data_IF_273484665809
#
_entry.id   IF_273484665809
#
_cell.length_a   1.000
_cell.length_b   1.000
_cell.length_c   1.000
_cell.angle_alpha   90.00
_cell.angle_beta   90.00
_cell.angle_gamma   90.00
#
_symmetry.space_group_name_H-M   'P 1'
#
loop_
_entity.id
_entity.type
_entity.pdbx_description
1 polymer ?
#
# COMPACT_ATOMS: atom_id res chain seq x y z
N UNK A 1 2.13 18.63 11.44
CA UNK A 1 3.19 17.44 11.02
C UNK A 1 2.87 16.17 11.25
N UNK A 2 2.68 15.01 10.68
CA UNK A 2 1.77 13.43 11.08
C UNK A 2 2.76 13.01 11.98
N UNK A 3 2.23 12.45 13.06
CA UNK A 3 2.65 11.46 14.16
C UNK A 3 3.19 10.67 13.98
N UNK A 4 4.56 9.57 14.16
CA UNK A 4 4.81 8.62 14.24
C UNK A 4 4.95 7.57 15.42
N UNK A 5 4.46 6.43 15.50
CA UNK A 5 5.06 5.04 16.71
C UNK A 5 5.54 4.33 15.99
N UNK A 6 5.91 2.75 17.25
CA UNK A 6 6.61 1.84 16.41
C UNK A 6 5.39 0.83 16.70
N UNK A 7 5.17 0.27 15.48
CA UNK A 7 3.92 -0.53 14.77
C UNK A 7 4.70 -2.22 15.54
N UNK A 8 6.01 -2.25 15.33
CA UNK A 8 6.91 -3.82 15.48
C UNK A 8 7.72 -4.16 14.65
N UNK A 9 8.33 -5.04 14.36
CA UNK A 9 9.28 -5.46 13.51
C UNK A 9 9.12 -6.79 13.26
N UNK A 10 9.88 -6.69 11.57
CA UNK A 10 9.37 -8.11 11.13
C UNK A 10 10.37 -8.98 11.70
N UNK A 11 10.35 -10.12 10.82
CA UNK A 11 10.98 -11.45 11.37
C UNK A 11 12.62 -11.48 11.51
N UNK A 12 13.31 -10.69 10.31
CA UNK A 12 14.72 -10.06 10.40
C UNK A 12 14.78 -8.57 10.99
N UNK A 13 13.96 -8.20 12.26
CA UNK A 13 14.45 -7.46 12.45
C UNK A 13 14.19 -5.79 12.45
N UNK A 14 13.74 -5.25 11.40
CA UNK A 14 13.49 -3.89 10.71
C UNK A 14 12.41 -3.61 11.48
N UNK A 15 12.03 -2.38 11.61
CA UNK A 15 11.63 -1.79 12.33
C UNK A 15 10.44 -1.35 11.46
N UNK A 16 9.18 -1.35 12.03
CA UNK A 16 8.06 -1.13 11.51
C UNK A 16 7.54 0.05 12.04
N UNK A 17 6.97 1.17 11.61
CA UNK A 17 6.92 2.81 12.24
C UNK A 17 4.99 2.67 11.48
N UNK A 18 4.13 3.47 12.18
CA UNK A 18 2.97 3.69 11.66
C UNK A 18 3.06 5.35 11.65
N UNK A 19 2.45 6.08 10.46
CA UNK A 19 2.40 7.35 10.73
C UNK A 19 0.84 7.79 10.74
N UNK A 20 0.05 9.02 11.55
CA UNK A 20 -0.94 9.13 11.68
C UNK A 20 -0.41 10.66 10.99
N UNK A 21 -1.74 10.45 9.67
CA UNK A 21 -1.99 12.35 9.74
C UNK A 21 -3.35 12.44 9.87
N UNK A 22 -3.57 13.91 10.56
CA UNK A 22 -4.62 13.91 10.81
C UNK A 22 -4.72 15.58 10.47
N UNK A 23 -6.43 15.65 9.89
CA UNK A 23 -6.39 17.10 9.61
C UNK A 23 -7.36 17.76 10.51
N UNK A 24 -7.79 18.76 10.37
CA UNK A 24 -8.72 19.92 11.29
C UNK A 24 -10.26 19.27 11.46
N UNK A 25 -10.31 19.05 10.52
CA UNK A 25 -12.20 18.48 10.61
C UNK A 25 -12.05 16.70 11.42
N UNK A 26 -11.20 16.46 11.65
CA UNK A 26 -11.20 14.71 12.59
C UNK A 26 -11.03 13.66 11.72
N UNK A 27 -10.16 13.96 10.54
CA UNK A 27 -10.31 13.00 9.54
C UNK A 27 -8.66 12.21 9.98
N UNK A 28 -8.92 11.08 9.95
CA UNK A 28 -7.34 10.65 9.92
C UNK A 28 -7.24 9.28 8.93
N UNK A 29 -5.78 9.63 8.27
CA UNK A 29 -5.32 8.01 7.97
C UNK A 29 -3.72 7.58 8.69
N UNK A 30 -3.88 6.62 8.54
CA UNK A 30 -2.21 6.16 9.27
C UNK A 30 -1.78 4.71 8.68
N UNK A 31 -0.89 4.86 7.87
CA UNK A 31 -0.05 4.27 7.06
C UNK A 31 0.95 3.75 8.10
N UNK A 32 1.75 2.34 7.46
CA UNK A 32 2.67 1.91 8.36
C UNK A 32 3.51 1.73 6.86
N UNK A 33 4.56 2.02 7.40
CA UNK A 33 6.19 1.84 6.80
C UNK A 33 6.67 0.21 6.35
N UNK A 34 5.98 -0.75 6.55
CA UNK A 34 5.80 -2.59 5.84
C UNK A 34 4.81 -2.28 5.06
N UNK A 35 4.83 -2.08 3.57
CA UNK A 35 3.98 -2.03 2.34
C UNK A 35 3.64 -1.10 2.37
N UNK A 36 4.24 0.34 3.13
CA UNK A 36 3.41 1.60 2.36
C UNK A 36 1.77 1.23 2.70
N UNK A 37 1.67 0.27 3.81
CA UNK A 37 0.13 0.06 3.88
C UNK A 37 -0.94 1.16 4.59
N UNK A 38 -1.90 1.79 3.95
CA UNK A 38 -2.68 2.51 4.73
C UNK A 38 -3.89 1.16 5.75
N UNK A 39 -3.26 1.65 6.95
CA UNK A 39 -3.98 0.27 7.94
C UNK A 39 -5.16 0.56 9.04
N UNK A 40 -5.44 1.99 8.78
CA UNK A 40 -6.63 2.92 9.34
C UNK A 40 -6.97 4.00 8.78
N UNK A 41 -8.12 4.23 8.21
CA UNK A 41 -8.91 5.75 7.93
C UNK A 41 -10.32 6.14 8.05
N UNK A 42 -10.20 6.94 9.42
CA UNK A 42 -10.72 7.00 10.03
C UNK A 42 -11.85 8.74 9.69
N UNK A 43 -13.04 8.34 9.31
CA UNK A 43 -13.72 9.33 8.82
C UNK A 43 -14.89 10.17 9.02
N UNK A 44 -15.32 11.31 9.15
CA UNK A 44 -16.28 11.62 10.08
C UNK A 44 -17.72 11.81 9.44
N UNK A 45 -18.84 10.87 9.57
CA UNK A 45 -19.64 10.93 8.60
C UNK A 45 -20.91 12.34 9.19
N UNK A 46 -21.63 12.42 8.68
CA UNK A 46 -23.03 13.54 8.46
C UNK A 46 -23.19 14.30 9.77
N UNK A 47 -23.26 13.49 10.62
CA UNK A 47 -23.49 14.08 12.11
C UNK A 47 -22.39 14.15 13.16
N UNK A 48 -20.92 13.76 12.31
CA UNK A 48 -19.74 14.14 13.01
C UNK A 48 -19.07 13.04 13.78
N UNK A 49 -19.44 11.69 13.50
CA UNK A 49 -19.25 10.25 14.40
C UNK A 49 -17.97 9.89 13.12
N UNK A 50 -17.00 9.84 14.08
CA UNK A 50 -15.77 9.34 13.68
C UNK A 50 -15.67 7.54 13.55
N UNK A 51 -15.81 6.83 11.92
CA UNK A 51 -15.21 5.71 12.21
C UNK A 51 -14.36 4.93 11.27
N UNK A 52 -14.12 3.86 11.62
CA UNK A 52 -12.67 3.14 10.53
C UNK A 52 -13.65 3.05 9.54
N UNK A 53 -12.97 2.93 8.04
CA UNK A 53 -13.86 2.40 7.03
C UNK A 53 -12.80 1.69 5.96
N UNK A 54 -12.26 1.55 6.16
CA UNK A 54 -10.82 0.36 5.79
C UNK A 54 -10.77 -0.77 6.67
N UNK A 55 -10.34 -2.01 5.75
CA UNK A 55 -10.13 -3.12 6.32
C UNK A 55 -8.83 -3.18 6.86
N UNK A 56 -8.40 -3.78 8.16
CA UNK A 56 -6.77 -3.94 8.19
C UNK A 56 -6.80 -4.51 9.54
N UNK A 57 -5.48 -4.60 10.17
CA UNK A 57 -5.14 -4.95 12.02
C UNK A 57 -4.56 -4.09 12.78
N UNK A 58 -5.13 -3.98 13.69
CA UNK A 58 -4.68 -3.37 15.23
C UNK A 58 -3.24 -3.29 15.08
N UNK A 59 -2.32 -4.70 15.05
CA UNK A 59 -1.08 -5.02 15.33
C UNK A 59 -0.23 -5.80 14.01
N UNK A 60 0.92 -5.29 13.80
CA UNK A 60 2.17 -5.77 12.91
C UNK A 60 1.88 -7.18 12.86
N UNK A 61 1.96 -8.07 13.80
CA UNK A 61 1.47 -9.53 14.08
C UNK A 61 0.31 -10.03 12.64
N UNK A 62 -0.39 -9.17 12.83
CA UNK A 62 -1.53 -9.43 11.71
C UNK A 62 -1.00 -9.69 10.51
N UNK A 63 -0.57 -8.51 9.82
CA UNK A 63 0.22 -8.20 8.56
C UNK A 63 1.34 -9.44 8.39
N UNK A 64 1.90 -9.76 9.19
CA UNK A 64 3.05 -10.74 9.29
C UNK A 64 3.06 -12.10 9.47
N UNK A 65 1.65 -12.63 9.72
CA UNK A 65 1.30 -13.74 10.41
C UNK A 65 1.28 -14.56 8.63
N UNK A 66 1.83 -15.83 9.28
CA UNK A 66 1.76 -17.31 7.83
C UNK A 66 0.56 -17.10 6.97
N UNK A 67 -0.37 -17.11 7.47
CA UNK A 67 -1.97 -17.50 7.14
C UNK A 67 -2.17 -16.12 6.31
N UNK A 68 -1.76 -14.72 6.85
CA UNK A 68 -1.86 -13.28 6.49
C UNK A 68 -1.00 -13.36 5.17
N UNK A 69 0.26 -13.88 5.28
CA UNK A 69 1.50 -14.15 3.96
C UNK A 69 0.79 -14.97 3.09
N UNK A 70 0.20 -16.10 3.41
CA UNK A 70 -0.54 -17.23 2.59
C UNK A 70 -1.64 -16.85 1.26
N UNK A 71 -2.23 -15.95 1.96
CA UNK A 71 -3.56 -16.05 1.42
C UNK A 71 -3.62 -14.92 0.63
N UNK A 72 -2.97 -13.92 1.10
CA UNK A 72 -2.35 -12.23 0.87
C UNK A 72 -3.00 -12.15 0.42
N UNK A 73 -4.23 -11.24 1.06
CA UNK A 73 -4.89 -10.37 0.35
C UNK A 73 -5.18 -8.96 0.00
N UNK A 74 -3.48 -8.62 0.53
CA UNK A 74 -3.13 -7.19 0.52
C UNK A 74 -4.11 -5.98 1.07
N UNK A 75 -4.90 -6.16 2.21
CA UNK A 75 -5.37 -5.26 2.95
C UNK A 75 -4.36 -3.87 2.98
N UNK A 76 -4.80 -2.79 2.26
CA UNK A 76 -4.50 -1.23 2.26
C UNK A 76 -3.35 -1.33 2.09
N UNK A 77 -1.99 -1.82 1.31
CA UNK A 77 -0.64 -1.82 1.22
C UNK A 77 -0.86 -1.75 -0.47
N UNK A 78 0.60 -1.00 -0.69
CA UNK A 78 0.87 -0.52 -2.13
C UNK A 78 1.29 -2.00 -2.78
N UNK A 79 0.86 -1.84 -4.06
CA UNK A 79 1.55 -2.93 -4.96
C UNK A 79 2.48 -2.47 -6.02
N UNK A 80 2.90 -3.40 -6.00
CA UNK A 80 3.86 -3.11 -7.25
C UNK A 80 4.86 -4.44 -7.38
N UNK A 81 5.92 -4.42 -8.40
CA UNK A 81 6.03 -3.97 -9.16
C UNK A 81 4.67 -3.50 -10.45
N UNK A 82 4.07 -4.35 -10.75
CA UNK A 82 3.41 -4.40 -11.54
C UNK A 82 1.90 -5.12 -10.37
N UNK A 83 0.97 -4.09 -10.58
CA UNK A 83 -0.45 -4.44 -10.05
C UNK A 83 -1.49 -5.26 -10.86
N UNK A 84 -2.04 -6.56 -10.27
CA UNK A 84 -2.88 -7.28 -11.12
C UNK A 84 -1.86 -8.67 -11.72
N UNK A 85 -2.45 -9.26 -12.93
CA UNK A 85 -1.91 -10.45 -13.20
C UNK A 85 -0.94 -10.22 -14.20
N UNK A 86 -0.57 -10.92 -14.29
CA UNK A 86 0.77 -11.27 -15.72
C UNK A 86 0.83 -12.76 -16.17
N UNK A 87 0.16 -12.63 -17.19
CA UNK A 87 -0.56 -14.42 -17.78
C UNK A 87 0.73 -14.82 -17.76
N UNK A 88 1.40 -16.48 -16.84
CA UNK A 88 2.09 -17.29 -16.92
C UNK A 88 3.60 -16.61 -16.14
N UNK A 89 3.46 -15.26 -15.85
CA UNK A 89 4.88 -14.65 -15.21
C UNK A 89 5.77 -14.63 -16.45
N UNK A 90 4.90 -14.06 -17.47
CA UNK A 90 5.65 -13.92 -18.81
C UNK A 90 5.38 -12.65 -19.46
N UNK A 91 6.55 -12.20 -20.23
CA UNK A 91 6.49 -10.64 -20.57
C UNK A 91 7.80 -10.34 -21.31
N UNK A 92 7.53 -9.67 -22.34
CA UNK A 92 8.73 -10.02 -23.85
C UNK A 92 9.05 -8.40 -23.76
N UNK A 93 9.95 -7.78 -23.68
CA UNK A 93 10.96 -6.23 -23.97
C UNK A 93 11.43 -6.21 -24.86
N UNK A 94 11.60 -5.56 -25.74
CA UNK A 94 12.72 -5.72 -27.16
C UNK A 94 13.20 -6.79 -27.43
N UNK A 95 12.20 -8.12 -27.02
CA UNK A 95 12.61 -9.38 -27.98
C UNK A 95 13.19 -10.05 -27.44
N UNK A 96 13.73 -9.87 -25.84
CA UNK A 96 14.34 -10.75 -24.81
C UNK A 96 12.84 -10.64 -23.80
N UNK A 97 12.69 -12.52 -23.73
CA UNK A 97 11.59 -12.97 -22.51
C UNK A 97 11.93 -12.43 -21.47
N UNK A 98 11.20 -12.05 -19.85
CA UNK A 98 11.45 -12.07 -18.75
C UNK A 98 10.19 -13.24 -17.98
N UNK A 99 11.16 -13.73 -16.93
CA UNK A 99 10.41 -14.36 -16.27
C UNK A 99 10.24 -14.17 -14.89
N UNK A 100 8.88 -13.72 -14.24
CA UNK A 100 9.05 -12.84 -12.75
C UNK A 100 8.33 -14.20 -11.73
N UNK A 101 7.88 -13.73 -10.79
CA UNK A 101 7.45 -14.58 -9.84
C UNK A 101 5.87 -15.19 -10.07
N UNK A 102 5.86 -16.71 -10.11
CA UNK A 102 4.49 -17.18 -10.34
C UNK A 102 3.85 -17.58 -8.98
N UNK A 103 3.14 -16.78 -8.54
CA UNK A 103 2.33 -16.88 -7.40
C UNK A 103 0.75 -17.12 -7.20
N UNK A 104 0.55 -17.07 -8.39
CA UNK A 104 -1.21 -17.33 -8.75
C UNK A 104 -1.79 -18.35 -9.85
N UNK A 105 -2.03 -19.25 -9.15
CA UNK A 105 -2.72 -20.31 -10.12
C UNK A 105 -1.85 -20.15 -11.65
N UNK A 106 -0.58 -20.18 -11.83
CA UNK A 106 0.61 -20.29 -13.21
C UNK A 106 0.70 -19.04 -13.62
N UNK A 107 0.08 -18.11 -12.94
CA UNK A 107 0.33 -16.71 -13.10
C UNK A 107 1.07 -16.07 -12.16
N UNK A 108 1.57 -14.92 -12.88
CA UNK A 108 1.93 -13.65 -11.68
C UNK A 108 0.95 -12.70 -11.10
N UNK A 109 0.84 -12.63 -10.12
CA UNK A 109 0.00 -11.49 -9.18
C UNK A 109 0.57 -10.45 -8.37
N UNK A 110 0.62 -9.10 -8.25
CA UNK A 110 0.54 -8.38 -7.79
C UNK A 110 2.08 -8.09 -7.18
N UNK A 111 3.19 -8.17 -8.31
CA UNK A 111 4.47 -8.11 -8.27
C UNK A 111 5.28 -9.10 -7.87
N UNK A 112 4.77 -10.46 -7.32
CA UNK A 112 4.87 -11.88 -7.33
C UNK A 112 5.08 -12.25 -6.01
N UNK A 113 6.13 -12.49 -5.39
CA UNK A 113 6.30 -13.46 -4.13
C UNK A 113 6.34 -13.12 -3.35
N UNK A 114 7.06 -11.95 -3.47
CA UNK A 114 7.58 -10.35 -2.12
C UNK A 114 7.30 -9.47 -2.65
N UNK A 115 6.22 -9.00 -3.05
CA UNK A 115 6.06 -7.70 -4.05
C UNK A 115 6.15 -6.22 -3.23
N UNK A 116 5.71 -5.33 -3.51
CA UNK A 116 6.29 -4.30 -2.67
C UNK A 116 5.39 -3.94 -1.56
N UNK A 117 4.31 -4.67 -1.39
CA UNK A 117 3.73 -4.83 -0.10
C UNK A 117 4.11 -5.51 1.03
N UNK A 118 5.31 -6.26 0.97
CA UNK A 118 6.08 -6.87 1.68
C UNK A 118 6.98 -6.58 2.12
N UNK A 119 7.23 -5.01 1.74
CA UNK A 119 8.94 -4.27 1.62
C UNK A 119 8.79 -3.08 2.74
N UNK A 120 9.86 -2.98 3.37
CA UNK A 120 9.82 -2.04 4.48
C UNK A 120 10.26 -0.52 3.42
N UNK A 121 9.17 0.19 3.41
CA UNK A 121 9.53 1.89 2.66
C UNK A 121 10.09 2.91 3.68
N UNK A 122 11.33 3.77 3.14
CA UNK A 122 11.88 4.63 3.67
C UNK A 122 10.84 5.63 3.63
N UNK A 123 10.55 6.15 5.18
CA UNK A 123 9.63 7.56 5.03
C UNK A 123 10.20 8.79 5.59
N UNK A 124 8.89 9.50 5.03
CA UNK A 124 9.55 11.55 5.26
C UNK A 124 8.14 11.41 6.02
N UNK A 125 7.54 12.31 7.29
CA UNK A 125 6.62 12.84 7.35
C UNK A 125 7.00 14.40 7.00
N UNK A 126 6.10 15.21 6.53
CA UNK A 126 5.30 16.49 5.75
C UNK A 126 4.92 16.90 6.25
N UNK A 127 4.25 17.90 5.40
CA UNK A 127 3.12 18.88 5.12
C UNK A 127 3.48 19.63 3.97
N UNK A 128 2.41 19.84 3.15
CA UNK A 128 2.34 20.84 1.50
C UNK A 128 0.97 21.85 1.97
N UNK A 129 0.93 22.91 0.78
CA UNK A 129 -0.34 23.42 1.05
C UNK A 129 -1.63 22.68 1.09
N UNK A 130 -1.71 21.66 0.66
CA UNK A 130 -3.00 20.87 1.07
C UNK A 130 -3.33 19.85 1.95
N UNK A 131 -1.98 19.74 2.98
CA UNK A 131 -2.30 19.55 3.77
C UNK A 131 -1.48 18.26 4.69
N UNK A 132 -1.16 17.59 5.32
CA UNK A 132 -0.28 16.65 6.18
C UNK A 132 0.36 15.35 5.26
N UNK A 133 1.24 15.35 4.79
CA UNK A 133 2.39 14.63 3.79
C UNK A 133 2.89 13.28 4.50
N UNK A 134 2.88 11.77 3.59
CA UNK A 134 3.82 11.13 4.15
C UNK A 134 4.10 10.58 3.04
N UNK A 135 5.73 10.90 2.54
CA UNK A 135 6.64 10.51 1.12
C UNK A 135 7.18 9.16 1.66
N UNK A 136 7.13 8.29 1.04
CA UNK A 136 7.35 6.85 1.04
C UNK A 136 8.38 6.52 -0.22
N UNK A 137 9.69 6.15 0.12
CA UNK A 137 10.49 5.61 -0.73
C UNK A 137 10.69 4.41 -0.87
N UNK A 138 11.24 3.86 -2.17
CA UNK A 138 11.38 2.53 -2.53
C UNK A 138 12.26 2.20 -3.59
N UNK A 139 13.79 1.39 -2.80
CA UNK A 139 14.35 1.05 -4.82
C UNK A 139 14.38 -0.44 -4.41
N UNK A 140 13.09 -0.69 -5.57
CA UNK A 140 13.32 -2.51 -6.10
C UNK A 140 14.45 -2.14 -7.22
N UNK A 141 15.65 -3.25 -6.79
CA UNK A 141 16.60 -4.00 -7.39
C UNK A 141 16.24 -4.30 -8.92
N UNK A 142 17.16 -4.27 -9.81
CA UNK A 142 17.09 -4.92 -10.63
C UNK A 142 17.29 -6.51 -10.82
N UNK A 143 16.67 -7.02 -11.70
CA UNK A 143 15.65 -8.76 -11.01
C UNK A 143 14.79 -8.67 -9.75
N UNK A 144 14.49 -7.59 -9.02
CA UNK A 144 14.34 -7.95 -8.46
C UNK A 144 12.69 -8.74 -8.56
N UNK A 145 12.67 -9.56 -8.03
CA UNK A 145 10.60 -10.92 -8.57
C UNK A 145 11.06 -10.67 -9.94
N UNK A 146 11.98 -11.09 -10.71
CA UNK A 146 12.44 -10.91 -11.76
C UNK A 146 12.56 -9.82 -13.03
N UNK A 147 12.21 -8.74 -12.53
CA UNK A 147 11.94 -7.22 -13.55
C UNK A 147 12.85 -7.03 -13.59
N UNK A 148 13.69 -6.24 -14.78
CA UNK A 148 14.55 -5.46 -15.08
C UNK A 148 14.42 -4.44 -15.10
N UNK A 149 15.57 -3.79 -14.58
CA UNK A 149 16.09 -2.51 -14.02
C UNK A 149 16.07 -2.50 -12.72
N UNK A 150 16.55 -1.34 -12.34
CA UNK A 150 16.41 -0.75 -11.10
C UNK A 150 15.34 0.18 -11.24
N UNK A 151 14.13 0.32 -9.89
CA UNK A 151 12.76 0.91 -10.16
C UNK A 151 13.00 2.05 -8.84
N UNK A 152 13.24 3.34 -8.91
CA UNK A 152 13.02 4.09 -7.69
C UNK A 152 11.93 4.59 -7.81
N UNK A 153 10.92 4.18 -6.63
CA UNK A 153 9.39 4.49 -6.51
C UNK A 153 9.13 5.51 -5.29
N UNK A 154 8.57 6.53 -5.42
CA UNK A 154 7.98 7.49 -4.47
C UNK A 154 6.52 7.26 -4.62
N UNK A 155 6.56 7.31 -3.36
CA UNK A 155 4.37 7.15 -3.05
C UNK A 155 4.18 8.37 -1.73
N UNK A 156 3.66 9.33 -2.14
CA UNK A 156 2.84 10.04 -1.27
C UNK A 156 1.88 10.06 -0.73
N UNK A 157 1.16 10.24 0.08
CA UNK A 157 0.11 10.11 0.78
C UNK A 157 -0.33 11.53 1.37
N UNK A 158 -1.12 12.28 1.12
CA UNK A 158 -1.52 13.63 1.41
C UNK A 158 -3.15 13.32 2.02
N UNK A 159 -3.25 13.88 3.05
CA UNK A 159 -4.86 14.26 3.86
C UNK A 159 -4.73 15.97 3.97
N UNK A 160 -5.43 15.60 3.17
CA UNK A 160 -6.09 17.10 2.78
C UNK A 160 -7.03 17.88 3.87
N UNK A 161 -7.56 19.26 3.61
CA UNK A 161 -8.29 19.64 4.95
C UNK A 161 -9.77 19.59 4.51
N UNK A 162 -9.92 19.14 3.18
CA UNK A 162 -11.33 19.16 2.89
C UNK A 162 -11.64 17.47 2.78
N UNK A 163 -11.04 16.21 3.76
CA UNK A 163 -11.50 15.39 3.79
C UNK A 163 -10.85 14.65 2.52
N UNK A 164 -10.10 15.04 1.81
CA UNK A 164 -9.25 13.76 1.00
C UNK A 164 -8.30 13.21 1.00
N UNK A 165 -8.41 12.04 0.92
CA UNK A 165 -6.62 11.13 0.86
C UNK A 165 -5.93 11.04 -0.23
N UNK A 166 -5.64 11.96 -0.72
CA UNK A 166 -4.75 11.32 -1.90
C UNK A 166 -3.12 10.83 -2.11
N UNK A 167 -3.44 9.97 -3.01
CA UNK A 167 -2.16 9.20 -3.72
C UNK A 167 -1.08 9.42 -4.23
N UNK A 168 -0.16 9.98 -4.69
CA UNK A 168 0.46 10.26 -5.81
C UNK A 168 1.82 9.72 -5.90
N UNK A 169 2.09 8.83 -7.23
CA UNK A 169 2.94 7.96 -7.72
C UNK A 169 3.52 8.44 -8.34
N UNK A 170 5.29 8.14 -8.21
CA UNK A 170 6.00 8.61 -9.31
C UNK A 170 7.42 7.52 -9.22
N UNK A 171 7.59 7.28 -10.35
CA UNK A 171 8.96 6.05 -10.09
C UNK A 171 9.71 6.26 -11.68
N UNK A 172 10.96 6.50 -11.40
CA UNK A 172 11.66 6.42 -12.49
C UNK A 172 13.15 4.80 -12.58
N UNK A 173 13.44 4.43 -14.09
CA UNK A 173 14.16 3.57 -14.07
C UNK A 173 15.43 3.44 -14.83
N UNK A 174 16.42 2.67 -14.70
CA UNK A 174 17.67 2.87 -15.50
C UNK A 174 16.84 1.44 -16.77
N UNK A 175 16.53 0.47 -17.12
CA UNK A 175 15.84 0.20 -17.73
C UNK A 175 14.70 -0.20 -18.41
N UNK A 176 14.32 -0.29 -19.11
CA UNK A 176 12.81 -0.90 -19.84
C UNK A 176 12.27 -1.64 -19.21
N UNK A 177 11.06 -1.28 -18.25
CA UNK A 177 10.31 -2.18 -17.55
C UNK A 177 9.01 -2.34 -17.37
N UNK A 178 7.49 -2.58 -17.02
CA UNK A 178 6.84 -2.81 -16.85
C UNK A 178 6.73 -1.95 -15.24
N UNK A 179 5.82 -0.84 -15.47
CA UNK A 179 5.68 -0.79 -14.07
C UNK A 179 3.74 -0.37 -14.14
N UNK A 180 3.13 -1.10 -12.88
CA UNK A 180 1.93 -0.61 -12.49
C UNK A 180 1.43 -0.78 -11.01
N UNK A 181 1.14 0.97 -10.57
CA UNK A 181 1.20 0.29 -9.12
C UNK A 181 -0.21 1.05 -8.61
N UNK A 182 -0.58 0.48 -7.42
CA UNK A 182 -1.96 0.89 -7.05
C UNK A 182 -1.68 0.54 -5.44
N UNK A 183 -2.87 1.23 -4.94
CA UNK A 183 -3.18 0.76 -3.17
C UNK A 183 -4.16 0.10 -3.18
N UNK A 184 -4.02 -1.09 -2.62
CA UNK A 184 -5.13 -2.00 -2.19
C UNK A 184 -6.31 -2.32 -1.07
N UNK A 185 -6.65 -0.91 -0.22
CA UNK A 185 -7.65 -1.03 0.55
C UNK A 185 -8.74 -1.66 -0.05
N UNK A 186 -9.17 -2.39 1.29
CA UNK A 186 -10.81 -2.76 1.06
C UNK A 186 -11.49 -1.44 2.05
N UNK A 187 -13.06 -1.17 1.07
CA UNK A 187 -13.83 -0.41 1.98
C UNK A 187 -14.75 -0.87 2.62
N UNK A 188 -15.16 -0.57 3.62
CA UNK A 188 -16.19 -0.53 4.19
C UNK A 188 -16.97 0.73 4.67
N UNK A 189 -18.00 1.54 4.17
CA UNK A 189 -18.47 2.80 4.60
C UNK A 189 -19.29 2.61 6.12
N UNK A 190 -19.59 1.31 6.38
CA UNK A 190 -20.30 0.88 7.28
C UNK A 190 -19.67 -0.32 8.71
N UNK A 191 -18.41 0.06 8.30
CA UNK A 191 -17.51 -1.19 8.92
C UNK A 191 -17.82 -0.84 10.38
N UNK A 192 -18.21 -2.19 10.93
CA UNK A 192 -18.64 -2.14 12.47
C UNK A 192 -19.93 -2.06 12.44
N UNK A 193 -20.95 -1.56 11.50
CA UNK A 193 -22.65 -1.59 11.74
C UNK A 193 -23.18 -2.44 10.64
N UNK A 194 -22.54 -2.87 9.78
CA UNK A 194 -22.50 -4.03 8.38
C UNK A 194 -21.99 -4.86 8.69
N UNK A 195 -21.64 -6.00 8.28
CA UNK A 195 -20.88 -7.06 7.86
C UNK A 195 -20.10 -7.33 6.28
N UNK A 196 -21.49 -6.50 5.90
CA UNK A 196 -20.68 -6.50 4.40
C UNK A 196 -21.16 -5.19 3.66
N UNK A 197 -21.20 -5.54 2.48
CA UNK A 197 -21.09 -3.93 1.46
C UNK A 197 -22.13 -3.74 0.37
N UNK A 198 -23.15 -4.65 0.86
CA UNK A 198 -23.81 -5.17 -0.36
C UNK A 198 -24.94 -4.13 -0.11
N UNK A 199 -25.19 -3.04 0.60
CA UNK A 199 -26.26 -2.16 0.77
C UNK A 199 -25.30 -0.37 -0.04
N UNK A 200 -24.21 -0.72 -0.07
CA UNK A 200 -23.61 0.59 -0.89
C UNK A 200 -23.78 0.57 -2.03
N UNK A 201 -23.88 1.82 -3.02
CA UNK A 201 -24.20 2.47 -3.89
C UNK A 201 -22.85 2.94 -4.81
N UNK A 202 -22.90 2.40 -5.95
CA UNK A 202 -21.48 2.44 -6.93
C UNK A 202 -22.09 3.13 -8.15
N UNK A 203 -21.45 4.09 -8.51
CA UNK A 203 -21.77 5.09 -9.60
C UNK A 203 -20.63 5.18 -10.62
#
# INVERSE_FOLDING_TARGET
>A
MPTSTSFGKTADGQEIQLFTLTNAKGMKATISTYGGTLTSLLVPDKDGKISDVVLGFDKAEGYLSPEFKKSNPYFGALIGRYGNRIAKGKFTIDGKEYQVGVNNNGNSLHGGNVGFNQKIWTAKPGSDADGQTLTLTYLSKDGEEGYPGNLNVTVTYTLTADNALKIDYAATTDKATPVNLTNHAYFNLALGQSKDVLAHQVT
#
